data_IF_161981429292
#
_entry.id   IF_161981429292
#
_cell.length_a   1.000
_cell.length_b   1.000
_cell.length_c   1.000
_cell.angle_alpha   90.00
_cell.angle_beta   90.00
_cell.angle_gamma   90.00
#
_symmetry.space_group_name_H-M   'P 1'
#
loop_
_entity.id
_entity.type
_entity.pdbx_description
1 polymer ?
#
# COMPACT_ATOMS: atom_id res chain seq x y z
N UNK A 1 2.30 -45.82 -17.94
CA UNK A 1 3.24 -45.34 -17.73
C UNK A 1 3.13 -43.75 -18.82
N UNK A 2 1.86 -42.84 -18.16
CA UNK A 2 1.64 -41.61 -19.37
C UNK A 2 1.15 -40.16 -18.20
N UNK A 3 1.93 -40.29 -17.33
CA UNK A 3 1.60 -39.08 -16.39
C UNK A 3 2.42 -37.64 -16.39
N UNK A 4 3.81 -38.24 -16.64
CA UNK A 4 4.84 -37.45 -16.11
C UNK A 4 5.48 -36.64 -16.91
N UNK A 5 5.26 -36.21 -18.06
CA UNK A 5 5.39 -34.93 -18.96
C UNK A 5 4.38 -33.85 -18.54
N UNK A 6 3.88 -33.75 -18.07
CA UNK A 6 2.62 -32.54 -17.75
C UNK A 6 3.58 -31.12 -16.18
N UNK A 7 4.19 -32.21 -15.99
CA UNK A 7 4.95 -31.35 -14.71
C UNK A 7 6.37 -30.88 -14.79
N UNK A 8 6.81 -30.94 -15.94
CA UNK A 8 8.37 -30.68 -16.39
C UNK A 8 7.98 -29.24 -17.51
N UNK A 9 7.19 -28.94 -17.73
CA UNK A 9 6.85 -28.07 -18.59
C UNK A 9 6.74 -26.77 -18.33
N UNK A 10 7.15 -26.52 -17.01
CA UNK A 10 6.90 -25.23 -16.23
C UNK A 10 8.15 -24.35 -16.42
N UNK A 11 9.02 -25.21 -16.47
CA UNK A 11 10.47 -24.61 -16.33
C UNK A 11 10.97 -24.20 -17.99
N UNK A 12 9.93 -24.08 -19.04
CA UNK A 12 10.38 -23.54 -20.47
C UNK A 12 8.68 -22.35 -20.66
N UNK A 13 8.28 -21.58 -19.75
CA UNK A 13 7.56 -20.85 -19.86
C UNK A 13 8.33 -19.48 -20.57
N UNK A 14 8.18 -18.65 -21.53
CA UNK A 14 8.10 -17.36 -22.04
C UNK A 14 8.21 -16.42 -21.00
N UNK A 15 9.73 -15.00 -20.61
CA UNK A 15 9.43 -15.00 -19.09
C UNK A 15 8.53 -13.93 -19.14
N UNK A 16 7.64 -13.60 -19.51
CA UNK A 16 6.02 -12.74 -19.58
C UNK A 16 5.05 -13.64 -18.69
N UNK A 17 4.82 -15.33 -19.47
CA UNK A 17 4.23 -16.33 -18.45
C UNK A 17 4.75 -16.42 -17.31
N UNK A 18 5.88 -16.26 -17.21
CA UNK A 18 6.56 -16.99 -15.34
C UNK A 18 6.27 -15.60 -14.42
N UNK A 19 6.11 -14.35 -15.48
CA UNK A 19 6.04 -13.16 -14.51
C UNK A 19 3.73 -13.37 -14.24
N UNK A 20 2.99 -13.31 -15.40
CA UNK A 20 1.24 -13.98 -14.94
C UNK A 20 1.37 -15.02 -13.85
N UNK A 21 2.47 -15.99 -13.84
CA UNK A 21 2.23 -17.32 -13.13
C UNK A 21 2.29 -16.41 -11.71
N UNK A 22 3.25 -15.72 -11.62
CA UNK A 22 4.11 -15.50 -10.29
C UNK A 22 2.82 -14.68 -9.71
N UNK A 23 2.25 -13.60 -10.35
CA UNK A 23 1.00 -13.15 -9.89
C UNK A 23 -0.04 -13.74 -9.38
N UNK A 24 -0.55 -14.48 -10.08
CA UNK A 24 -1.82 -15.54 -9.65
C UNK A 24 -1.15 -16.57 -8.28
N UNK A 25 0.44 -16.84 -8.62
CA UNK A 25 0.16 -17.58 -7.47
C UNK A 25 0.40 -16.51 -6.19
N UNK A 26 0.64 -15.14 -6.26
CA UNK A 26 0.78 -14.18 -4.93
C UNK A 26 -0.64 -13.78 -4.80
N UNK A 27 -1.37 -13.69 -5.58
CA UNK A 27 -2.99 -13.36 -5.44
C UNK A 27 -3.77 -14.90 -4.65
N UNK A 28 -3.58 -15.66 -5.08
CA UNK A 28 -3.85 -17.13 -4.40
C UNK A 28 -3.03 -17.52 -2.80
N UNK A 29 -2.05 -16.80 -2.89
CA UNK A 29 -1.51 -16.74 -1.13
C UNK A 29 -2.35 -15.93 0.00
N UNK A 30 -2.21 -14.73 -0.66
CA UNK A 30 -3.16 -13.63 -0.16
C UNK A 30 -4.28 -13.98 -0.01
N UNK A 31 -5.46 -14.94 -0.79
CA UNK A 31 -6.72 -15.32 -0.56
C UNK A 31 -6.46 -16.94 0.34
N UNK A 32 -5.22 -17.58 0.59
CA UNK A 32 -4.46 -18.47 1.03
C UNK A 32 -5.03 -18.11 2.96
N UNK A 33 -4.40 -16.76 2.93
CA UNK A 33 -3.86 -16.18 4.24
C UNK A 33 -5.33 -15.60 4.88
N UNK A 34 -6.41 -15.31 4.00
CA UNK A 34 -7.62 -14.37 4.91
C UNK A 34 -8.11 -15.73 5.03
N UNK A 35 -7.91 -17.02 4.45
CA UNK A 35 -8.68 -18.16 4.60
C UNK A 35 -8.85 -18.93 6.19
N UNK A 36 -7.05 -18.84 6.65
CA UNK A 36 -6.40 -19.17 7.72
C UNK A 36 -6.96 -18.51 8.99
N UNK A 37 -7.90 -17.46 9.15
CA UNK A 37 -7.82 -16.82 10.40
C UNK A 37 -9.74 -17.05 10.69
N UNK A 38 -10.15 -18.46 10.48
CA UNK A 38 -11.51 -18.66 10.63
C UNK A 38 -11.62 -19.33 11.85
N UNK A 39 -10.61 -20.09 12.57
CA UNK A 39 -10.84 -21.31 13.07
C UNK A 39 -10.06 -21.04 14.65
N UNK A 40 -10.24 -20.02 15.64
CA UNK A 40 -10.67 -20.77 17.33
C UNK A 40 -11.30 -20.53 18.31
N UNK A 41 -12.30 -20.86 18.59
CA UNK A 41 -12.69 -20.94 19.43
C UNK A 41 -12.58 -20.79 21.00
N UNK A 42 -13.33 -19.47 21.65
CA UNK A 42 -12.88 -18.61 22.90
C UNK A 42 -14.08 -19.15 24.25
N UNK A 43 -13.54 -19.67 25.38
CA UNK A 43 -13.76 -19.94 26.30
C UNK A 43 -14.51 -18.65 26.93
N UNK A 44 -16.11 -18.86 27.19
CA UNK A 44 -16.69 -18.04 28.32
C UNK A 44 -17.41 -18.37 29.33
N UNK A 45 -17.13 -17.63 30.54
CA UNK A 45 -16.78 -18.54 31.97
C UNK A 45 -16.78 -17.09 32.57
N UNK A 46 -18.16 -16.36 33.37
CA UNK A 46 -18.21 -15.37 34.07
C UNK A 46 -18.96 -15.79 35.52
N UNK A 47 -18.00 -15.71 36.75
CA UNK A 47 -19.07 -15.96 37.64
C UNK A 47 -19.98 -14.38 38.37
N UNK A 48 -20.94 -14.90 39.52
CA UNK A 48 -22.10 -13.47 39.84
C UNK A 48 -21.35 -13.03 40.67
N UNK A 49 -20.93 -11.99 41.02
CA UNK A 49 -21.14 -10.79 42.57
C UNK A 49 -22.57 -9.68 41.85
N UNK A 50 -23.04 -9.88 43.58
CA UNK A 50 -24.16 -9.17 43.85
C UNK A 50 -23.90 -8.02 44.90
N UNK A 51 -24.70 -6.68 44.00
CA UNK A 51 -24.17 -5.35 44.95
C UNK A 51 -24.97 -4.35 44.13
N UNK A 52 -25.64 -3.79 45.46
CA UNK A 52 -26.40 -2.81 45.16
C UNK A 52 -26.69 -1.46 44.60
N UNK A 53 -25.04 -1.26 44.19
CA UNK A 53 -25.06 -0.30 42.69
C UNK A 53 -23.85 0.21 43.36
N UNK A 54 -22.45 0.04 42.79
CA UNK A 54 -21.54 -0.35 42.65
C UNK A 54 -20.46 1.20 41.54
N UNK A 55 -20.52 2.40 41.61
CA UNK A 55 -20.04 3.05 40.42
C UNK A 55 -18.32 2.78 39.93
N UNK A 56 -18.17 2.66 40.98
CA UNK A 56 -16.37 2.07 40.96
C UNK A 56 -16.21 1.18 39.87
N UNK A 57 -16.86 -0.05 40.46
CA UNK A 57 -16.54 -1.45 39.33
C UNK A 57 -17.56 -1.14 37.75
N UNK A 58 -18.38 -0.21 37.98
CA UNK A 58 -19.65 0.15 36.94
C UNK A 58 -18.40 1.02 35.77
N UNK A 59 -17.74 1.79 36.57
CA UNK A 59 -16.44 2.26 35.37
C UNK A 59 -14.97 0.96 35.06
N UNK A 60 -14.67 0.42 35.76
CA UNK A 60 -13.88 -0.46 35.54
C UNK A 60 -14.65 -1.45 34.70
N UNK A 61 -16.06 -2.14 35.02
CA UNK A 61 -16.64 -2.81 33.95
C UNK A 61 -16.87 -1.95 32.57
N UNK A 62 -16.68 -1.04 32.28
CA UNK A 62 -16.88 -0.29 30.92
C UNK A 62 -15.49 0.16 30.10
N UNK A 63 -14.34 -0.36 30.99
CA UNK A 63 -13.31 0.30 30.02
C UNK A 63 -12.72 -1.58 29.97
N UNK A 64 -13.06 -2.78 31.01
CA UNK A 64 -12.71 -3.91 30.60
C UNK A 64 -13.50 -4.54 29.72
N UNK A 65 -14.64 -4.34 29.25
CA UNK A 65 -16.09 -4.83 28.80
C UNK A 65 -15.65 -3.93 26.91
N UNK A 66 -15.66 -2.65 27.33
CA UNK A 66 -15.39 -2.01 26.32
C UNK A 66 -14.17 -2.63 25.18
N UNK A 67 -13.30 -2.83 25.94
CA UNK A 67 -11.87 -2.83 25.24
C UNK A 67 -12.05 -4.58 24.89
N UNK A 68 -12.54 -4.79 25.84
CA UNK A 68 -12.92 -6.31 24.79
C UNK A 68 -14.02 -6.57 24.14
N UNK A 69 -14.92 -5.79 23.73
CA UNK A 69 -15.86 -5.04 22.56
C UNK A 69 -15.24 -4.76 21.30
N UNK A 70 -14.04 -3.95 21.67
CA UNK A 70 -13.10 -3.74 20.37
C UNK A 70 -12.22 -4.65 20.28
N UNK A 71 -11.93 -5.77 20.20
CA UNK A 71 -11.36 -7.60 20.20
C UNK A 71 -12.80 -8.07 19.56
N UNK A 72 -13.68 -8.11 19.74
CA UNK A 72 -14.91 -8.87 19.47
C UNK A 72 -15.32 -8.13 18.03
N UNK A 73 -15.09 -6.85 17.85
CA UNK A 73 -15.42 -6.46 16.33
C UNK A 73 -14.15 -6.45 15.55
N UNK A 74 -13.26 -6.63 16.33
CA UNK A 74 -11.73 -6.82 15.03
C UNK A 74 -11.51 -8.46 15.10
N UNK A 75 -12.11 -9.46 16.03
CA UNK A 75 -12.12 -10.81 15.57
C UNK A 75 -12.47 -11.35 14.58
N UNK A 76 -13.41 -10.55 13.64
CA UNK A 76 -14.06 -11.18 12.78
C UNK A 76 -14.38 -9.86 11.58
N UNK A 77 -13.47 -9.46 10.89
CA UNK A 77 -13.61 -7.90 10.38
C UNK A 77 -14.06 -8.20 8.92
N UNK A 78 -14.58 -9.60 8.82
CA UNK A 78 -15.34 -10.04 7.26
C UNK A 78 -16.78 -10.23 7.43
N UNK A 79 -17.34 -9.72 8.76
CA UNK A 79 -18.87 -10.27 9.41
C UNK A 79 -19.53 -8.84 8.23
N UNK A 80 -20.86 -8.96 9.29
CA UNK A 80 -22.00 -7.83 8.34
C UNK A 80 -21.85 -6.37 9.44
N UNK A 81 -20.76 -6.19 10.50
CA UNK A 81 -21.17 -5.22 11.52
C UNK A 81 -20.43 -3.92 11.03
N UNK A 82 -20.87 -2.96 11.24
CA UNK A 82 -21.22 -1.47 10.63
C UNK A 82 -19.62 -0.68 10.53
N UNK A 83 -18.60 -1.65 11.02
CA UNK A 83 -17.37 -1.47 11.15
C UNK A 83 -16.74 -2.69 9.97
N UNK A 84 -16.52 -3.77 9.56
CA UNK A 84 -16.57 -4.39 9.23
C UNK A 84 -15.86 -4.10 7.59
N UNK A 85 -15.50 -4.90 6.74
CA UNK A 85 -14.87 -4.53 5.45
C UNK A 85 -15.82 -5.33 4.69
N UNK A 86 -16.39 -3.83 3.33
CA UNK A 86 -17.20 -3.89 2.81
C UNK A 86 -16.77 -5.03 1.69
N UNK A 87 -16.49 -6.22 1.69
CA UNK A 87 -16.08 -7.04 0.97
C UNK A 87 -16.83 -7.15 -0.98
N UNK A 88 -18.11 -7.29 -0.34
CA UNK A 88 -19.22 -7.03 -1.94
C UNK A 88 -18.67 -5.73 -2.67
N UNK A 89 -18.71 -4.60 -2.21
CA UNK A 89 -18.06 -3.56 -3.25
C UNK A 89 -16.61 -3.85 -3.69
N UNK A 90 -15.94 -4.68 -2.89
CA UNK A 90 -14.66 -4.94 -3.29
C UNK A 90 -14.37 -6.03 -4.53
N UNK A 91 -14.88 -6.57 -4.22
CA UNK A 91 -15.29 -7.68 -5.35
C UNK A 91 -15.86 -7.15 -6.44
N UNK A 92 -17.16 -6.92 -6.74
CA UNK A 92 -17.85 -5.94 -7.51
C UNK A 92 -17.15 -4.96 -8.35
N UNK A 93 -16.39 -3.97 -7.79
CA UNK A 93 -15.31 -2.82 -8.21
C UNK A 93 -13.63 -3.68 -8.73
N UNK A 94 -13.12 -4.73 -8.44
CA UNK A 94 -12.29 -5.68 -8.65
C UNK A 94 -12.16 -6.39 -10.12
N UNK A 95 -13.92 -6.89 -10.52
CA UNK A 95 -13.98 -7.53 -11.37
C UNK A 95 -14.30 -6.80 -12.27
N UNK A 96 -15.20 -5.53 -12.42
CA UNK A 96 -15.25 -4.63 -12.78
C UNK A 96 -14.31 -4.05 -13.80
N UNK A 97 -13.31 -3.92 -13.16
CA UNK A 97 -11.87 -2.79 -13.40
C UNK A 97 -11.16 -3.85 -13.90
N UNK A 98 -11.09 -5.27 -13.19
CA UNK A 98 -10.08 -6.13 -14.15
C UNK A 98 -11.08 -6.34 -15.43
N UNK A 99 -12.15 -6.66 -15.80
CA UNK A 99 -12.92 -7.08 -17.09
C UNK A 99 -12.58 -5.80 -17.79
N UNK A 100 -12.75 -4.37 -17.74
CA UNK A 100 -12.32 -3.27 -18.41
C UNK A 100 -11.25 -3.23 -18.79
N UNK A 101 -9.64 -3.29 -17.86
CA UNK A 101 -8.66 -3.22 -18.30
C UNK A 101 -8.28 -4.34 -19.57
N UNK A 102 -8.87 -5.52 -19.50
CA UNK A 102 -8.18 -6.58 -20.64
C UNK A 102 -9.54 -6.81 -21.75
N UNK A 103 -10.55 -5.77 -21.64
CA UNK A 103 -11.43 -5.57 -22.80
C UNK A 103 -11.13 -4.48 -23.57
N UNK A 104 -12.13 -3.37 -22.87
CA UNK A 104 -11.91 -2.37 -23.62
C UNK A 104 -10.63 -1.47 -23.67
N UNK A 105 -9.53 -2.10 -22.86
CA UNK A 105 -8.51 -0.72 -22.17
C UNK A 105 -7.69 -1.59 -23.17
N UNK A 106 -7.65 -2.70 -23.69
CA UNK A 106 -6.72 -3.60 -24.17
C UNK A 106 -5.97 -3.10 -25.66
N UNK A 107 -4.89 -2.66 -25.57
CA UNK A 107 -4.20 -1.81 -26.87
C UNK A 107 -4.36 -0.93 -27.29
N UNK A 108 -4.73 -0.02 -26.21
CA UNK A 108 -5.65 1.38 -26.37
C UNK A 108 -4.29 2.33 -25.70
N UNK A 109 -4.08 3.27 -26.40
CA UNK A 109 -3.03 4.23 -25.58
C UNK A 109 -3.35 5.64 -26.31
N UNK A 110 -3.80 6.69 -25.67
CA UNK A 110 -4.15 7.99 -26.46
C UNK A 110 -2.93 8.62 -26.89
N UNK A 111 -3.51 9.44 -27.69
CA UNK A 111 -2.08 10.70 -28.41
C UNK A 111 -1.21 11.06 -27.99
N UNK A 112 0.45 10.86 -28.40
CA UNK A 112 1.15 11.07 -27.50
C UNK A 112 0.93 12.74 -27.91
N UNK A 113 1.21 13.60 -27.02
CA UNK A 113 1.03 14.68 -26.93
C UNK A 113 2.51 15.68 -26.41
N UNK A 114 2.84 16.99 -26.66
CA UNK A 114 4.16 17.63 -25.56
C UNK A 114 3.62 17.77 -24.13
N UNK A 115 3.53 17.14 -23.13
CA UNK A 115 2.57 17.70 -21.87
C UNK A 115 3.33 19.11 -21.45
N UNK A 116 2.35 19.64 -20.64
CA UNK A 116 2.50 20.88 -20.28
C UNK A 116 3.97 21.26 -19.53
N UNK A 117 4.28 20.43 -18.73
CA UNK A 117 5.50 20.46 -18.27
C UNK A 117 6.98 20.67 -19.05
N UNK A 118 6.68 20.33 -20.19
CA UNK A 118 8.01 20.70 -21.67
C UNK A 118 8.25 22.05 -21.23
N UNK A 119 7.65 23.37 -20.86
CA UNK A 119 7.44 24.32 -20.87
C UNK A 119 8.48 24.88 -19.96
N UNK A 120 9.36 25.76 -19.44
CA UNK A 120 10.70 25.53 -18.72
C UNK A 120 10.24 26.61 -17.67
N UNK A 121 9.30 27.51 -18.12
CA UNK A 121 8.39 28.39 -17.41
C UNK A 121 7.05 27.68 -16.55
N UNK A 122 6.53 26.65 -17.16
CA UNK A 122 5.44 26.68 -16.41
C UNK A 122 5.56 26.26 -15.08
N UNK A 123 4.55 26.81 -13.97
CA UNK A 123 4.23 26.41 -12.74
C UNK A 123 2.90 26.06 -12.64
N UNK A 124 3.09 24.94 -11.92
CA UNK A 124 1.80 24.38 -11.57
C UNK A 124 0.52 25.39 -10.63
N UNK A 125 -0.56 25.65 -11.52
CA UNK A 125 -1.48 26.29 -10.42
C UNK A 125 -2.04 25.29 -9.79
N UNK A 126 -2.15 26.13 -8.51
CA UNK A 126 -2.95 25.80 -7.16
C UNK A 126 -4.08 26.51 -7.04
N UNK A 127 -4.88 26.41 -6.00
CA UNK A 127 -5.90 26.95 -5.57
C UNK A 127 -5.46 27.64 -4.50
N UNK A 128 -6.22 28.80 -4.07
CA UNK A 128 -5.69 30.11 -3.27
C UNK A 128 -5.65 29.48 -2.09
N UNK A 129 -6.21 28.33 -1.52
CA UNK A 129 -6.46 27.88 -0.35
C UNK A 129 -5.38 27.17 -0.05
N UNK A 130 -5.05 25.80 -0.98
CA UNK A 130 -3.47 25.29 -1.13
C UNK A 130 -2.36 25.75 -1.14
N UNK A 131 -2.44 27.31 -1.99
CA UNK A 131 -1.12 28.45 -1.69
C UNK A 131 -0.80 29.01 0.04
N UNK A 132 -1.86 29.01 0.65
CA UNK A 132 -1.77 29.43 2.13
C UNK A 132 -0.87 28.55 2.90
N UNK A 133 -0.59 27.35 2.27
CA UNK A 133 0.26 26.28 3.16
C UNK A 133 1.62 25.63 2.44
N UNK A 134 1.36 26.64 0.93
CA UNK A 134 2.74 26.07 0.03
C UNK A 134 3.95 26.63 0.76
N UNK A 135 4.62 25.82 1.21
CA UNK A 135 6.16 26.52 1.30
C UNK A 135 7.22 26.41 0.21
N UNK A 136 6.93 26.86 -1.31
CA UNK A 136 7.64 26.63 -2.51
C UNK A 136 9.09 26.20 -1.88
N UNK A 137 9.33 25.60 -0.72
CA UNK A 137 11.36 25.31 -0.70
C UNK A 137 10.91 23.71 -0.86
N UNK A 138 11.65 23.64 -2.04
CA UNK A 138 11.75 21.87 -2.38
C UNK A 138 12.58 21.87 -1.09
N UNK A 139 11.86 20.48 -0.32
CA UNK A 139 13.00 19.84 0.90
C UNK A 139 14.35 19.32 0.33
N UNK A 140 14.98 20.91 0.91
CA UNK A 140 17.01 20.71 0.35
C UNK A 140 17.42 19.86 1.75
N UNK A 141 17.86 18.56 1.49
CA UNK A 141 18.39 17.97 2.63
C UNK A 141 18.69 18.74 3.91
N UNK A 142 18.97 18.54 5.51
CA UNK A 142 19.21 18.95 6.03
C UNK A 142 20.54 19.51 6.37
N UNK A 143 21.85 19.09 5.39
CA UNK A 143 23.10 19.39 4.74
C UNK A 143 23.33 19.67 3.56
N UNK A 144 22.76 20.45 2.80
CA UNK A 144 22.13 21.49 1.77
C UNK A 144 23.42 23.02 2.21
N UNK A 145 23.74 23.21 3.12
CA UNK A 145 24.54 24.53 3.36
C UNK A 145 25.61 24.22 3.66
N UNK A 146 26.63 22.43 3.77
CA UNK A 146 28.06 22.37 4.50
C UNK A 146 28.72 22.80 3.38
N UNK A 147 29.32 23.37 3.59
CA UNK A 147 31.07 23.70 2.46
C UNK A 147 31.82 22.81 3.32
N UNK A 148 32.16 21.91 2.62
CA UNK A 148 33.14 21.55 3.29
C UNK A 148 34.92 22.16 3.31
N UNK A 149 34.89 22.35 4.35
CA UNK A 149 36.36 23.28 4.24
C UNK A 149 37.62 22.01 3.97
N UNK A 150 37.56 21.72 2.56
CA UNK A 150 39.18 20.92 2.42
C UNK A 150 40.13 21.04 2.76
N UNK A 151 40.11 20.39 4.28
CA UNK A 151 41.61 20.15 4.86
C UNK A 151 42.87 19.88 4.03
N UNK A 152 43.88 20.67 3.59
CA UNK A 152 44.70 20.80 3.00
C UNK A 152 45.48 19.70 2.97
N UNK A 153 44.98 18.67 2.75
CA UNK A 153 46.00 17.58 2.18
C UNK A 153 46.14 17.12 0.74
N UNK A 154 47.47 17.88 0.21
CA UNK A 154 47.77 17.39 -1.21
C UNK A 154 47.37 16.83 -1.64
N UNK A 155 46.28 16.74 -2.26
CA UNK A 155 46.07 15.31 -3.33
C UNK A 155 45.42 16.37 -4.94
N UNK A 156 46.44 16.15 -6.10
CA UNK A 156 45.80 17.22 -6.78
C UNK A 156 44.21 16.30 -7.07
N UNK A 157 43.80 17.75 -7.67
CA UNK A 157 42.23 17.89 -8.07
C UNK A 157 42.01 17.12 -9.14
N UNK A 158 41.15 15.89 -9.67
CA UNK A 158 40.83 15.96 -10.95
C UNK A 158 39.12 16.65 -10.64
N UNK A 159 38.69 17.49 -11.61
CA UNK A 159 37.76 18.55 -12.53
C UNK A 159 36.41 17.38 -12.66
N UNK A 160 35.35 17.17 -11.50
CA UNK A 160 34.44 16.29 -12.27
C UNK A 160 32.85 17.35 -12.11
N UNK A 161 33.54 18.43 -12.49
CA UNK A 161 31.80 19.35 -12.57
C UNK A 161 32.42 20.10 -14.18
N UNK A 162 32.39 19.20 -15.19
CA UNK A 162 32.42 20.30 -16.22
C UNK A 162 32.20 19.54 -17.21
N UNK A 163 31.38 17.69 -16.89
CA UNK A 163 30.95 16.94 -17.93
C UNK A 163 29.64 16.72 -17.81
N UNK A 164 28.32 17.34 -17.25
CA UNK A 164 27.25 17.25 -17.52
C UNK A 164 26.17 17.94 -18.29
N UNK A 165 26.64 18.98 -18.96
CA UNK A 165 26.32 20.18 -19.30
C UNK A 165 26.53 20.23 -20.93
N UNK A 166 26.98 19.63 -21.73
CA UNK A 166 26.96 19.57 -23.19
C UNK A 166 26.42 18.13 -23.51
N UNK A 167 25.56 17.76 -23.92
CA UNK A 167 24.47 17.52 -24.93
C UNK A 167 23.38 17.58 -24.89
N UNK A 168 22.67 18.94 -25.05
CA UNK A 168 21.70 19.20 -25.94
C UNK A 168 21.39 19.93 -26.93
#
# INVERSE_FOLDING_TARGET
MHSDHVFLDVAVFSPVVNISLQEIKIFRTNLALLCNFDWVPIPIAYPQIDLYIPFMTILQFIFFFGWMKVVEALLNPLGEDDDDFECNFLIDKNIATGLSIVDETYDYCPELRPDRFMDPNYEPVYSEESQKRGNDNALVGSAEGIKWVLCRISAPLMDYSSRICHNS
#
